data_IF_094404275923
#
_entry.id   IF_094404275923
#
_cell.length_a   1.000
_cell.length_b   1.000
_cell.length_c   1.000
_cell.angle_alpha   90.00
_cell.angle_beta   90.00
_cell.angle_gamma   90.00
#
_symmetry.space_group_name_H-M   'P 1'
#
loop_
_entity.id
_entity.type
_entity.pdbx_description
1 polymer ?
#
# COMPACT_ATOMS: atom_id res chain seq x y z
N UNK A 1 -1.55 -19.68 -3.33
CA UNK A 1 -1.40 -18.43 -2.16
C UNK A 1 -0.39 -17.27 -3.60
N UNK A 2 -0.78 -16.33 -3.49
CA UNK A 2 -0.51 -15.19 -4.44
C UNK A 2 0.43 -13.80 -3.73
N UNK A 3 1.22 -13.64 -3.74
CA UNK A 3 1.79 -11.95 -3.09
C UNK A 3 2.27 -11.46 -4.33
N UNK A 4 0.96 -10.12 -4.29
CA UNK A 4 1.58 -8.91 -5.07
C UNK A 4 2.72 -7.83 -4.26
N UNK A 5 3.31 -7.18 -4.83
CA UNK A 5 4.32 -5.91 -4.07
C UNK A 5 3.54 -4.43 -4.69
N UNK A 6 2.83 -4.02 -3.72
CA UNK A 6 2.02 -2.65 -4.12
C UNK A 6 3.27 -1.82 -4.12
N UNK A 7 4.42 -1.76 -3.18
CA UNK A 7 5.61 -1.09 -3.29
C UNK A 7 6.55 -1.51 -2.43
N UNK A 8 7.37 -0.81 -3.38
CA UNK A 8 8.80 -1.18 -2.08
C UNK A 8 10.05 -0.06 -2.25
N UNK A 9 9.52 1.27 -2.25
CA UNK A 9 10.28 2.50 -2.18
C UNK A 9 10.76 2.26 -0.32
N UNK A 10 11.36 3.62 -0.62
CA UNK A 10 11.65 3.94 1.01
C UNK A 10 10.72 4.97 1.71
N UNK A 11 11.21 4.99 2.92
CA UNK A 11 9.68 6.04 3.72
C UNK A 11 9.34 7.15 2.88
N UNK A 12 9.91 7.90 2.42
CA UNK A 12 9.71 9.02 1.47
C UNK A 12 9.71 8.75 0.16
N UNK A 13 9.47 7.45 -0.39
CA UNK A 13 9.23 7.23 -1.73
C UNK A 13 10.31 7.51 -2.65
N UNK A 14 10.42 7.47 -3.94
CA UNK A 14 11.33 7.54 -4.90
C UNK A 14 10.89 8.53 -6.16
N UNK A 15 10.92 9.32 -6.37
CA UNK A 15 11.47 10.30 -5.94
C UNK A 15 11.11 11.01 -4.27
N UNK A 16 11.67 11.37 -3.69
CA UNK A 16 10.98 12.37 -2.49
C UNK A 16 10.70 13.58 -2.74
N UNK A 17 9.91 14.00 -2.13
CA UNK A 17 9.55 15.55 -2.27
C UNK A 17 10.50 16.20 -2.66
N UNK A 18 10.40 17.35 -3.97
CA UNK A 18 11.49 18.11 -4.33
C UNK A 18 12.12 17.43 -5.38
N UNK A 19 12.15 15.83 -6.24
CA UNK A 19 11.93 15.21 -6.96
C UNK A 19 13.32 15.08 -6.62
N UNK A 20 14.13 14.51 -5.51
CA UNK A 20 15.22 14.12 -5.45
C UNK A 20 15.61 12.11 -5.45
N UNK A 21 16.10 12.16 -6.24
CA UNK A 21 15.90 10.71 -6.67
C UNK A 21 17.37 10.00 -5.96
N UNK A 22 18.17 10.50 -5.30
CA UNK A 22 19.58 10.02 -4.68
C UNK A 22 19.98 9.76 -5.76
N UNK A 23 20.90 8.42 -5.62
CA UNK A 23 21.81 7.80 -7.01
C UNK A 23 20.61 6.99 -7.81
N UNK A 24 19.74 7.18 -8.04
CA UNK A 24 18.32 6.31 -9.14
C UNK A 24 18.75 7.24 -10.13
N UNK A 25 18.34 6.52 -11.12
CA UNK A 25 18.14 7.40 -12.80
C UNK A 25 17.14 7.83 -12.84
N UNK A 26 16.50 9.64 -13.08
CA UNK A 26 15.42 9.81 -13.13
C UNK A 26 14.95 9.74 -14.34
N UNK A 27 15.79 9.10 -15.34
CA UNK A 27 15.26 8.92 -16.71
C UNK A 27 14.83 7.35 -16.48
N UNK A 28 15.15 6.48 -15.58
CA UNK A 28 14.78 4.80 -15.54
C UNK A 28 13.19 5.07 -14.95
N UNK A 29 11.76 4.41 -16.01
CA UNK A 29 10.64 5.10 -15.25
C UNK A 29 10.88 3.59 -13.64
N UNK A 30 11.55 2.58 -13.86
CA UNK A 30 10.98 1.43 -13.02
C UNK A 30 11.81 2.30 -11.66
N UNK A 31 12.38 3.25 -11.88
CA UNK A 31 13.28 3.71 -10.12
C UNK A 31 11.82 4.37 -9.33
N UNK A 32 11.18 4.88 -10.31
CA UNK A 32 9.53 5.50 -9.35
C UNK A 32 8.95 4.37 -8.20
N UNK A 33 9.02 4.38 -6.99
CA UNK A 33 8.52 3.37 -6.25
C UNK A 33 7.57 4.29 -5.37
N UNK A 34 6.11 3.55 -5.25
CA UNK A 34 5.72 3.96 -4.02
C UNK A 34 6.49 3.75 -2.66
N UNK A 35 5.49 3.69 -1.41
CA UNK A 35 6.08 2.81 -0.31
C UNK A 35 5.70 1.75 0.07
N UNK A 36 6.27 0.98 0.87
CA UNK A 36 5.82 -0.49 1.25
C UNK A 36 4.86 -1.08 1.46
N UNK A 37 3.93 -2.08 0.71
CA UNK A 37 2.94 -2.43 0.98
C UNK A 37 2.66 -3.65 -0.24
N UNK A 38 2.44 -4.53 0.70
CA UNK A 38 2.10 -5.72 -0.22
C UNK A 38 0.78 -6.33 -0.50
N UNK A 39 -0.20 -6.93 -1.17
CA UNK A 39 -1.62 -7.83 -0.68
C UNK A 39 -1.41 -9.50 -1.17
N UNK A 40 -1.82 -10.08 0.09
CA UNK A 40 -1.01 -11.55 -0.10
C UNK A 40 -3.00 -12.03 -0.26
N UNK A 41 -2.88 -12.53 -1.52
CA UNK A 41 -4.34 -13.62 -1.93
C UNK A 41 -4.19 -14.97 -2.43
N UNK A 42 -4.80 -15.18 -1.30
CA UNK A 42 -5.38 -17.06 -1.07
C UNK A 42 -6.89 -17.45 -1.25
N UNK A 43 -7.30 -18.00 -2.19
CA UNK A 43 -8.55 -18.76 -2.42
C UNK A 43 -9.66 -17.42 -2.63
N UNK A 44 -9.58 -16.22 -3.51
CA UNK A 44 -10.28 -15.51 -3.56
C UNK A 44 -10.59 -14.30 -2.61
N UNK A 45 -9.94 -14.33 -1.30
CA UNK A 45 -9.56 -13.31 -0.33
C UNK A 45 -8.41 -12.82 0.03
N UNK A 46 -8.20 -11.47 0.33
CA UNK A 46 -6.98 -10.89 0.45
C UNK A 46 -7.23 -9.86 1.64
N UNK A 47 -5.70 -9.52 1.79
CA UNK A 47 -5.31 -9.42 3.28
C UNK A 47 -4.17 -8.13 2.80
N UNK A 48 -4.29 -6.84 2.92
CA UNK A 48 -3.03 -6.37 2.79
C UNK A 48 -2.21 -6.02 4.22
N UNK A 49 -1.35 -5.93 3.69
CA UNK A 49 0.27 -5.65 5.01
C UNK A 49 0.55 -4.08 4.86
N UNK A 50 0.42 -3.35 5.63
CA UNK A 50 0.58 -1.93 5.64
C UNK A 50 0.19 -1.26 4.22
N UNK A 51 -0.61 -0.33 4.96
CA UNK A 51 -1.51 0.87 4.61
C UNK A 51 -0.57 2.36 4.76
N UNK A 52 0.31 2.49 3.54
CA UNK A 52 0.78 3.85 4.02
C UNK A 52 0.16 4.69 3.65
N UNK A 53 1.05 6.02 3.17
CA UNK A 53 0.10 7.16 2.11
C UNK A 53 -0.01 7.06 0.60
N UNK A 54 0.40 5.94 0.40
CA UNK A 54 0.31 5.91 -1.21
C UNK A 54 -0.84 4.43 -1.56
N UNK A 55 -1.65 4.81 -0.34
CA UNK A 55 -2.58 3.14 -0.11
C UNK A 55 -3.70 3.09 -1.65
N UNK A 56 -4.26 4.22 -1.55
CA UNK A 56 -5.40 5.38 -2.70
C UNK A 56 -4.88 4.84 -3.82
N UNK A 57 -3.67 4.79 -4.36
CA UNK A 57 -3.04 4.86 -6.04
C UNK A 57 -2.29 3.22 -5.99
N UNK A 58 -2.18 2.82 -4.67
CA UNK A 58 -2.07 1.38 -4.41
C UNK A 58 -3.24 0.20 -5.13
N UNK A 59 -3.91 0.28 -4.52
CA UNK A 59 -5.48 0.15 -4.70
C UNK A 59 -6.00 0.09 -5.48
N UNK A 60 -6.20 1.27 -6.16
CA UNK A 60 -6.37 1.38 -7.41
C UNK A 60 -5.91 1.03 -9.10
N UNK A 61 -4.24 0.93 -8.85
CA UNK A 61 -3.75 0.18 -9.48
C UNK A 61 -3.76 -1.45 -9.72
N UNK A 62 -3.97 -2.01 -8.37
CA UNK A 62 -4.35 -3.29 -8.10
C UNK A 62 -5.92 -4.09 -8.53
N UNK A 63 -6.70 -2.87 -8.82
CA UNK A 63 -8.27 -3.04 -8.74
C UNK A 63 -8.90 -4.07 -8.11
N UNK A 64 -8.64 -3.51 -6.53
CA UNK A 64 -9.02 -3.85 -5.27
C UNK A 64 -9.98 -2.99 -4.67
N UNK A 65 -10.84 -3.72 -4.11
CA UNK A 65 -11.91 -2.79 -2.96
C UNK A 65 -12.37 -3.23 -1.96
N UNK A 66 -11.96 -4.63 -2.02
CA UNK A 66 -12.30 -5.31 -0.85
C UNK A 66 -11.25 -6.28 -0.09
N UNK A 67 -11.16 -6.55 1.12
CA UNK A 67 -9.98 -6.83 1.96
C UNK A 67 -10.96 -7.77 2.88
N UNK A 68 -10.11 -8.94 3.61
CA UNK A 68 -10.77 -9.64 4.85
C UNK A 68 -9.63 -9.02 5.72
N UNK A 69 -9.09 -8.49 5.81
CA UNK A 69 -8.10 -7.56 6.83
C UNK A 69 -6.73 -6.94 6.59
N UNK A 70 -6.45 -6.04 7.39
CA UNK A 70 -5.18 -5.19 7.12
C UNK A 70 -4.32 -5.78 8.33
N UNK A 71 -2.94 -6.09 8.03
CA UNK A 71 -1.70 -6.06 9.32
C UNK A 71 -0.62 -5.29 8.96
N UNK A 72 -0.80 -4.31 10.03
CA UNK A 72 0.04 -2.79 10.21
C UNK A 72 1.66 -3.66 11.12
N UNK A 73 2.66 -3.85 10.45
CA UNK A 73 3.97 -3.88 11.23
C UNK A 73 4.49 -3.37 12.22
N UNK A 74 4.21 -2.22 11.73
CA UNK A 74 5.10 -1.22 12.81
C UNK A 74 4.15 0.27 12.44
N UNK A 75 4.41 0.90 13.59
CA UNK A 75 3.64 2.50 13.45
C UNK A 75 4.55 3.81 13.17
N UNK A 76 5.13 3.34 12.50
CA UNK A 76 6.16 4.38 11.20
C UNK A 76 4.98 4.97 10.25
N UNK A 77 5.11 6.39 9.31
CA UNK A 77 4.03 6.82 8.44
C UNK A 77 3.99 5.97 7.12
N UNK A 78 5.00 5.52 7.14
CA UNK A 78 5.06 5.21 5.26
C UNK A 78 4.23 3.87 5.89
N UNK A 79 3.80 3.59 6.88
CA UNK A 79 3.40 1.99 6.87
C UNK A 79 2.01 1.88 7.44
N UNK A 80 1.60 3.17 7.94
CA UNK A 80 0.11 3.10 8.45
C UNK A 80 -0.68 4.48 8.55
N UNK A 81 0.02 5.32 7.55
CA UNK A 81 -0.87 6.68 7.28
C UNK A 81 -1.92 6.98 6.42
N UNK A 82 -2.25 5.95 6.35
CA UNK A 82 -2.90 5.53 4.66
C UNK A 82 -4.21 5.34 5.35
N UNK A 83 -4.32 4.93 6.54
CA UNK A 83 -5.47 4.06 7.02
C UNK A 83 -6.81 4.34 6.74
N UNK A 84 -7.14 6.05 6.55
CA UNK A 84 -8.30 6.61 6.53
C UNK A 84 -8.69 6.11 4.73
N UNK A 85 -7.68 5.95 3.79
CA UNK A 85 -8.36 4.90 2.70
C UNK A 85 -8.87 4.12 2.57
N UNK A 86 -9.06 3.42 3.66
CA UNK A 86 -9.92 2.04 4.34
C UNK A 86 -11.88 2.20 3.90
N UNK A 87 -11.77 3.80 4.34
CA UNK A 87 -13.01 3.59 4.07
C UNK A 87 -13.76 3.34 2.98
N UNK A 88 -13.55 3.78 1.77
CA UNK A 88 -13.98 3.15 0.50
C UNK A 88 -14.03 1.46 0.85
N UNK A 89 -12.92 0.66 1.35
CA UNK A 89 -12.93 -0.56 1.65
C UNK A 89 -14.31 -1.56 2.50
N UNK A 90 -14.65 -0.77 3.73
CA UNK A 90 -15.38 -0.61 4.64
C UNK A 90 -16.42 -0.78 3.81
N UNK A 91 -16.98 0.28 3.11
CA UNK A 91 -18.08 0.69 2.09
C UNK A 91 -18.54 -0.41 1.18
N UNK A 92 -17.21 -1.09 0.78
CA UNK A 92 -17.74 -2.22 -0.15
C UNK A 92 -17.70 -3.11 0.18
N UNK A 93 -17.11 -3.51 1.36
CA UNK A 93 -17.83 -5.32 2.19
C UNK A 93 -18.91 -4.55 3.30
N UNK A 94 -19.42 -3.54 3.61
CA UNK A 94 -20.79 -3.65 4.18
C UNK A 94 -20.27 -3.64 5.87
N UNK A 95 -19.09 -3.07 6.18
CA UNK A 95 -18.97 -3.35 8.07
C UNK A 95 -17.39 -2.98 7.92
N UNK A 96 -17.10 -2.98 9.24
CA UNK A 96 -15.55 -2.29 9.09
C UNK A 96 -14.31 -3.54 8.73
N UNK A 97 -13.16 -2.84 8.48
CA UNK A 97 -12.08 -3.76 7.92
C UNK A 97 -11.48 -4.16 9.06
N UNK A 98 -11.48 -5.64 9.33
CA UNK A 98 -10.69 -5.89 10.48
C UNK A 98 -8.84 -5.59 10.43
N UNK A 99 -8.24 -4.70 11.30
CA UNK A 99 -6.88 -4.45 11.30
C UNK A 99 -6.43 -5.18 12.60
N UNK A 100 -5.21 -5.32 12.39
CA UNK A 100 -4.11 -6.33 13.15
C UNK A 100 -2.85 -5.85 13.26
N UNK A 101 -2.66 -4.81 14.25
CA UNK A 101 -1.22 -4.09 14.49
C UNK A 101 -0.41 -5.20 15.55
#
# INVERSE_FOLDING_TARGET
MKVRILGCGTSTGVPKIGNEWGQCDPQEPRNYRLRTSILVESEGERVLVDCGPDLRQQLLAAEVNRLVGVIVTHAHGDHCHGIDELRPVSQAIGGPVPLHA
#
